data_IF_088493245441
#
_entry.id   IF_088493245441
#
_cell.length_a   1.000
_cell.length_b   1.000
_cell.length_c   1.000
_cell.angle_alpha   90.00
_cell.angle_beta   90.00
_cell.angle_gamma   90.00
#
_symmetry.space_group_name_H-M   'P 1'
#
loop_
_entity.id
_entity.type
_entity.pdbx_description
1 polymer ?
#
# COMPACT_ATOMS: atom_id res chain seq x y z
N UNK A 1 -0.66 7.52 30.99
CA UNK A 1 -0.71 8.43 29.82
C UNK A 1 -1.75 8.89 30.02
N UNK A 2 -2.67 10.44 30.54
CA UNK A 2 -4.00 10.61 29.73
C UNK A 2 -3.46 11.44 28.86
N UNK A 3 -4.23 11.14 27.63
CA UNK A 3 -4.07 11.32 26.19
C UNK A 3 -4.98 12.46 26.20
N UNK A 4 -4.31 13.70 26.83
CA UNK A 4 -5.03 14.88 26.32
C UNK A 4 -5.62 15.46 25.60
N UNK A 5 -5.17 15.32 24.80
CA UNK A 5 -6.19 15.05 23.20
C UNK A 5 -5.51 14.25 22.04
N UNK A 6 -6.84 13.20 21.56
CA UNK A 6 -5.83 11.92 20.70
C UNK A 6 -5.18 12.98 19.40
N UNK A 7 -4.50 12.58 18.95
CA UNK A 7 -3.90 12.85 17.67
C UNK A 7 -4.27 12.68 16.30
N UNK A 8 -4.69 13.52 15.76
CA UNK A 8 -5.49 13.25 14.51
C UNK A 8 -4.52 12.75 13.96
N UNK A 9 -5.01 11.64 12.80
CA UNK A 9 -4.35 10.93 12.12
C UNK A 9 -6.09 10.83 10.56
N UNK A 10 -5.14 10.57 9.32
CA UNK A 10 -5.93 11.07 8.28
C UNK A 10 -5.27 9.94 6.85
N UNK A 11 -6.15 9.25 6.01
CA UNK A 11 -5.60 8.64 5.24
C UNK A 11 -5.52 9.23 4.25
N UNK A 12 -4.48 9.68 3.64
CA UNK A 12 -3.93 10.62 2.87
C UNK A 12 -4.19 9.78 1.19
N UNK A 13 -4.29 8.91 0.89
CA UNK A 13 -4.52 7.91 -0.54
C UNK A 13 -4.53 6.65 -0.09
N UNK A 14 -4.99 5.84 -1.42
CA UNK A 14 -5.10 4.79 -1.81
C UNK A 14 -4.62 4.37 -3.02
N UNK A 15 -4.13 3.33 -3.07
CA UNK A 15 -3.77 2.28 -4.42
C UNK A 15 -4.16 1.06 -4.38
N UNK A 16 -4.30 0.37 -5.29
CA UNK A 16 -4.90 -1.00 -5.35
C UNK A 16 -4.37 -1.74 -7.00
N UNK A 17 -3.92 -2.92 -7.10
CA UNK A 17 -4.07 -3.47 -8.45
C UNK A 17 -5.61 -4.13 -8.74
N UNK A 18 -6.20 -4.28 -9.28
CA UNK A 18 -7.11 -5.13 -10.07
C UNK A 18 -7.74 -6.42 -9.53
N UNK A 19 -8.79 -6.64 -8.78
CA UNK A 19 -8.87 -7.35 -8.51
C UNK A 19 -9.20 -8.83 -9.42
N UNK A 20 -8.61 -9.89 -9.24
CA UNK A 20 -9.14 -10.97 -10.37
C UNK A 20 -8.99 -11.99 -9.57
N UNK A 21 -9.76 -13.40 -10.54
CA UNK A 21 -10.08 -14.60 -10.14
C UNK A 21 -9.12 -15.05 -9.38
N UNK A 22 -9.00 -15.60 -8.70
CA UNK A 22 -7.74 -16.88 -8.79
C UNK A 22 -7.86 -18.07 -9.66
N UNK A 23 -6.16 -17.94 -10.29
CA UNK A 23 -5.75 -18.70 -10.79
C UNK A 23 -6.35 -18.32 -12.12
N UNK A 24 -6.20 -17.18 -12.50
CA UNK A 24 -6.48 -16.02 -14.17
C UNK A 24 -5.68 -15.15 -14.17
N UNK A 25 -5.99 -13.50 -14.05
CA UNK A 25 -4.89 -12.90 -14.53
C UNK A 25 -3.78 -12.40 -13.87
N UNK A 26 -3.20 -13.43 -12.27
CA UNK A 26 -2.36 -13.73 -11.44
C UNK A 26 -1.98 -14.96 -11.07
N UNK A 27 -2.59 -15.89 -12.29
CA UNK A 27 -1.92 -17.37 -11.91
C UNK A 27 -0.51 -17.16 -11.75
N UNK A 28 0.41 -16.96 -12.46
CA UNK A 28 1.63 -17.18 -12.38
C UNK A 28 2.61 -15.82 -11.62
N UNK A 29 1.76 -15.02 -11.17
CA UNK A 29 2.43 -14.01 -10.34
C UNK A 29 2.52 -14.46 -8.75
N UNK A 30 3.81 -13.72 -7.86
CA UNK A 30 3.36 -14.03 -6.80
C UNK A 30 2.95 -12.99 -5.52
N UNK A 31 2.60 -13.23 -4.40
CA UNK A 31 1.99 -12.68 -3.65
C UNK A 31 3.20 -11.22 -3.42
N UNK A 32 4.69 -11.47 -3.78
CA UNK A 32 5.61 -10.60 -3.62
C UNK A 32 4.99 -9.32 -4.71
N UNK A 33 5.00 -10.13 -6.16
CA UNK A 33 4.43 -9.40 -7.54
C UNK A 33 3.88 -8.53 -7.46
N UNK A 34 2.21 -9.15 -6.54
CA UNK A 34 1.39 -8.03 -6.53
C UNK A 34 1.44 -7.36 -5.68
N UNK A 35 2.23 -7.45 -4.55
CA UNK A 35 2.32 -6.33 -3.33
C UNK A 35 3.25 -5.58 -3.66
N UNK A 36 4.03 -5.67 -4.71
CA UNK A 36 4.87 -4.77 -5.51
C UNK A 36 4.45 -3.87 -6.53
N UNK A 37 3.82 -4.26 -6.83
CA UNK A 37 2.61 -3.31 -7.83
C UNK A 37 1.58 -2.37 -6.93
N UNK A 38 1.35 -3.16 -6.09
CA UNK A 38 0.55 -2.78 -5.53
C UNK A 38 0.92 -1.13 -4.77
N UNK A 39 1.81 -1.53 -4.36
CA UNK A 39 3.13 -0.02 -3.71
C UNK A 39 3.87 0.83 -4.83
N UNK A 40 3.78 0.33 -5.74
CA UNK A 40 4.49 1.33 -6.72
C UNK A 40 3.45 1.74 -7.50
N UNK A 41 2.04 1.59 -7.44
CA UNK A 41 1.14 2.68 -7.80
C UNK A 41 0.75 3.14 -6.71
N UNK A 42 1.04 3.33 -5.29
CA UNK A 42 0.99 4.01 -4.92
C UNK A 42 2.12 5.24 -4.47
N UNK A 43 3.57 4.94 -4.82
CA UNK A 43 3.98 5.63 -5.01
C UNK A 43 3.93 6.80 -6.44
N UNK A 44 4.09 5.95 -7.00
CA UNK A 44 3.68 6.80 -8.51
C UNK A 44 2.76 8.12 -8.27
N UNK A 45 1.42 7.86 -7.72
CA UNK A 45 -0.15 8.18 -7.79
C UNK A 45 0.44 9.05 -6.77
N UNK A 46 0.93 9.56 -5.43
CA UNK A 46 1.25 10.60 -4.62
C UNK A 46 2.44 10.92 -4.76
N UNK A 47 3.10 10.82 -5.39
CA UNK A 47 4.54 11.44 -6.26
C UNK A 47 5.27 11.08 -4.63
N UNK A 48 5.44 9.80 -4.15
CA UNK A 48 6.55 9.62 -2.70
C UNK A 48 7.93 9.05 -3.41
N UNK A 49 8.54 8.80 -4.54
CA UNK A 49 9.85 8.36 -4.92
C UNK A 49 10.87 9.56 -4.36
N UNK A 50 12.07 8.39 -3.61
CA UNK A 50 13.10 9.15 -3.10
C UNK A 50 12.42 10.02 -1.75
N UNK A 51 10.81 9.67 -0.81
CA UNK A 51 10.52 10.14 -0.01
C UNK A 51 10.81 9.51 1.22
N UNK A 52 10.96 9.59 2.74
CA UNK A 52 11.56 8.58 3.69
C UNK A 52 10.16 8.53 4.44
N UNK A 53 10.08 7.36 4.03
CA UNK A 53 8.46 6.78 4.63
C UNK A 53 9.04 6.27 6.09
N UNK A 54 8.19 6.70 7.55
CA UNK A 54 8.97 6.13 8.81
C UNK A 54 8.30 4.93 9.20
N UNK A 55 7.41 4.12 8.92
CA UNK A 55 6.86 2.94 8.87
C UNK A 55 6.11 1.91 7.40
N UNK A 56 6.07 1.03 7.16
CA UNK A 56 5.51 0.04 5.86
C UNK A 56 5.03 -1.19 6.84
N UNK A 57 3.63 -1.42 6.70
CA UNK A 57 3.46 -2.72 6.45
C UNK A 57 2.81 -3.32 5.63
N UNK A 58 2.70 -4.87 5.72
CA UNK A 58 2.41 -5.62 4.76
C UNK A 58 1.83 -6.89 5.01
N UNK A 59 0.58 -7.36 4.20
CA UNK A 59 -0.03 -8.47 4.82
C UNK A 59 -0.33 -9.39 3.11
N UNK A 60 -0.03 -10.44 3.18
CA UNK A 60 -0.38 -11.20 2.15
C UNK A 60 -0.45 -12.49 2.10
#
# INVERSE_FOLDING_TARGET
MKVDNVRKVAIVGGNRIPFARSNTAYSYASNQDMLTAALNGLVDRYNLAGELMGEVVGGA
#
